data_IF_956818997688
#
_entry.id   IF_956818997688
#
_cell.length_a   1.000
_cell.length_b   1.000
_cell.length_c   1.000
_cell.angle_alpha   90.00
_cell.angle_beta   90.00
_cell.angle_gamma   90.00
#
_symmetry.space_group_name_H-M   'P 1'
#
loop_
_entity.id
_entity.type
_entity.pdbx_description
1 polymer ?
#
# COMPACT_ATOMS: atom_id res chain seq x y z
N UNK A 1 -15.56 28.57 -17.33
CA UNK A 1 -15.37 28.80 -18.74
C UNK A 1 -13.75 27.50 -19.00
N UNK A 2 -12.64 28.11 -18.44
CA UNK A 2 -11.80 27.47 -18.92
C UNK A 2 -11.70 26.18 -17.69
N UNK A 3 -12.02 26.04 -16.88
CA UNK A 3 -12.26 24.59 -16.05
C UNK A 3 -12.89 24.25 -16.00
N UNK A 4 -14.18 24.47 -16.69
CA UNK A 4 -14.91 22.90 -17.39
C UNK A 4 -14.46 22.74 -18.87
N UNK A 5 -13.15 23.31 -19.27
CA UNK A 5 -12.54 22.87 -20.81
C UNK A 5 -11.87 22.45 -20.36
N UNK A 6 -10.55 22.19 -19.22
CA UNK A 6 -9.71 20.96 -18.72
C UNK A 6 -10.43 20.05 -18.36
N UNK A 7 -11.33 19.90 -17.51
CA UNK A 7 -11.99 19.16 -17.30
C UNK A 7 -12.42 17.79 -18.53
N UNK A 8 -13.34 18.33 -19.50
CA UNK A 8 -13.36 17.66 -20.56
C UNK A 8 -12.56 17.07 -21.37
N UNK A 9 -11.46 17.75 -21.39
CA UNK A 9 -9.99 17.08 -22.01
C UNK A 9 -9.61 16.46 -20.90
N UNK A 10 -9.49 16.20 -19.74
CA UNK A 10 -8.96 15.14 -18.93
C UNK A 10 -9.55 14.05 -18.73
N UNK A 11 -11.36 13.98 -18.89
CA UNK A 11 -11.61 12.87 -19.75
C UNK A 11 -12.08 12.45 -20.57
N UNK A 12 -11.73 13.42 -22.14
CA UNK A 12 -11.30 12.76 -23.09
C UNK A 12 -10.12 11.48 -23.10
N UNK A 13 -8.83 12.29 -22.52
CA UNK A 13 -7.97 11.55 -22.10
C UNK A 13 -8.37 10.60 -21.43
N UNK A 14 -8.66 9.89 -20.30
CA UNK A 14 -9.40 8.96 -19.66
C UNK A 14 -9.89 7.81 -20.66
N UNK A 15 -10.83 8.54 -21.54
CA UNK A 15 -11.71 7.39 -22.44
C UNK A 15 -10.81 7.08 -23.65
N UNK A 16 -9.69 8.14 -24.19
CA UNK A 16 -8.55 7.14 -24.85
C UNK A 16 -7.57 6.12 -24.05
N UNK A 17 -7.29 6.56 -22.90
CA UNK A 17 -6.56 5.84 -22.36
C UNK A 17 -7.06 4.69 -21.43
N UNK A 18 -8.37 4.24 -21.61
CA UNK A 18 -9.14 3.47 -21.36
C UNK A 18 -10.11 2.68 -22.44
N UNK A 19 -10.13 2.67 -23.34
CA UNK A 19 -11.14 2.30 -24.77
C UNK A 19 -12.19 2.43 -24.67
N UNK A 20 -12.47 3.78 -23.87
CA UNK A 20 -14.23 3.83 -23.42
C UNK A 20 -14.84 4.83 -24.60
N UNK A 21 -15.69 3.97 -25.02
CA UNK A 21 -16.19 4.70 -26.33
C UNK A 21 -15.50 5.72 -27.67
N UNK A 22 -14.66 4.85 -27.48
CA UNK A 22 -13.47 5.44 -28.18
C UNK A 22 -12.30 3.73 -28.78
N UNK A 23 -11.47 3.57 -29.85
CA UNK A 23 -9.99 2.77 -29.72
C UNK A 23 -9.62 3.31 -28.75
N UNK A 24 -8.82 2.42 -28.05
CA UNK A 24 -7.61 2.54 -26.77
C UNK A 24 -6.69 3.21 -27.84
N UNK A 25 -6.28 4.30 -27.28
CA UNK A 25 -4.60 4.80 -28.06
C UNK A 25 -4.29 5.92 -26.83
N UNK A 26 -2.85 5.52 -26.26
CA UNK A 26 -2.31 5.96 -25.48
C UNK A 26 -1.41 7.54 -25.75
N UNK A 27 -1.05 7.30 -27.03
CA UNK A 27 -0.62 8.60 -27.49
C UNK A 27 -1.63 9.92 -27.35
N UNK A 28 -2.71 9.97 -28.22
CA UNK A 28 -3.88 10.40 -27.77
C UNK A 28 -3.98 10.64 -26.27
N UNK A 29 -4.51 9.78 -25.85
CA UNK A 29 -4.46 10.02 -24.15
C UNK A 29 -3.74 11.27 -23.36
N UNK A 30 -2.08 11.15 -24.07
CA UNK A 30 -1.03 11.58 -23.87
C UNK A 30 -1.39 13.20 -24.79
N UNK A 31 -1.83 13.44 -25.54
CA UNK A 31 -1.96 14.90 -26.10
C UNK A 31 -2.91 15.73 -25.23
N UNK A 32 -4.17 14.78 -24.57
CA UNK A 32 -5.57 15.41 -24.02
C UNK A 32 -5.12 16.01 -22.88
N UNK A 33 -3.84 14.60 -21.87
CA UNK A 33 -3.89 14.94 -20.31
C UNK A 33 -2.78 15.99 -20.45
N UNK A 34 -1.93 16.31 -21.61
CA UNK A 34 -0.82 17.74 -21.48
C UNK A 34 -1.80 19.03 -22.23
N UNK A 35 -2.55 18.81 -22.46
CA UNK A 35 -3.78 20.09 -22.67
C UNK A 35 -3.91 20.34 -21.24
N UNK A 36 -4.64 19.66 -20.61
CA UNK A 36 -5.74 19.63 -19.55
C UNK A 36 -4.69 20.07 -18.46
N UNK A 37 -3.50 19.72 -18.25
CA UNK A 37 -2.23 19.61 -17.24
C UNK A 37 -1.30 20.81 -17.05
N UNK A 38 -1.82 21.80 -18.64
CA UNK A 38 -1.24 23.00 -18.88
C UNK A 38 -1.66 23.97 -18.41
N UNK A 39 -3.46 23.51 -18.18
CA UNK A 39 -4.32 24.71 -17.39
C UNK A 39 -4.07 24.23 -15.76
N UNK A 40 -3.38 23.82 -15.36
CA UNK A 40 -3.59 23.49 -14.05
C UNK A 40 -4.16 22.49 -13.26
N UNK A 41 -5.20 21.23 -14.38
CA UNK A 41 -5.88 20.21 -13.64
C UNK A 41 -5.06 19.26 -12.65
N UNK A 42 -5.52 19.16 -11.85
CA UNK A 42 -4.56 18.21 -10.64
C UNK A 42 -4.50 16.94 -11.04
N UNK A 43 -5.88 16.28 -11.67
CA UNK A 43 -6.17 14.87 -11.99
C UNK A 43 -5.13 14.46 -13.24
N UNK A 44 -5.56 15.18 -14.43
CA UNK A 44 -4.71 15.37 -15.69
C UNK A 44 -2.84 15.24 -15.38
N UNK A 45 -2.83 15.91 -14.58
CA UNK A 45 -0.83 16.31 -14.25
C UNK A 45 -0.62 14.91 -13.60
N UNK A 46 -1.75 14.40 -12.51
CA UNK A 46 -1.36 13.15 -12.08
C UNK A 46 -1.14 11.93 -13.35
N UNK A 47 -2.28 11.99 -14.23
CA UNK A 47 -2.53 10.87 -15.06
C UNK A 47 -0.76 11.64 -16.08
N UNK A 48 -0.75 12.30 -16.42
CA UNK A 48 0.68 13.17 -17.36
C UNK A 48 1.65 11.98 -16.30
N UNK A 49 1.93 12.25 -15.24
CA UNK A 49 2.97 11.66 -14.88
C UNK A 49 2.74 10.64 -14.54
N UNK A 50 1.57 9.44 -14.02
CA UNK A 50 1.56 7.83 -14.64
C UNK A 50 2.07 7.77 -15.96
N UNK A 51 1.34 8.24 -17.01
CA UNK A 51 2.14 7.98 -18.13
C UNK A 51 3.59 8.09 -18.66
N UNK A 52 4.42 9.25 -18.04
CA UNK A 52 5.51 9.05 -17.87
C UNK A 52 6.71 8.35 -17.01
N UNK A 53 6.06 8.04 -16.23
CA UNK A 53 6.43 6.73 -15.14
C UNK A 53 6.42 5.48 -15.55
N UNK A 54 5.50 4.85 -16.84
CA UNK A 54 5.15 3.98 -17.18
C UNK A 54 5.61 3.27 -18.47
N UNK A 55 5.67 4.46 -19.28
CA UNK A 55 6.33 4.77 -21.00
C UNK A 55 5.13 4.48 -21.65
N UNK A 56 4.01 4.60 -21.23
CA UNK A 56 2.21 4.43 -21.90
C UNK A 56 2.02 5.84 -23.25
N UNK A 57 2.41 5.99 -24.30
CA UNK A 57 2.00 6.59 -25.30
C UNK A 57 3.24 7.57 -25.19
N UNK A 58 4.46 7.49 -24.63
CA UNK A 58 5.70 8.03 -24.56
C UNK A 58 6.85 7.17 -23.73
N UNK A 59 7.81 7.64 -24.17
CA UNK A 59 9.00 7.25 -23.67
C UNK A 59 8.97 7.40 -21.96
N UNK A 60 9.34 6.16 -21.27
CA UNK A 60 9.30 5.81 -19.79
C UNK A 60 10.39 7.27 -19.34
N UNK A 61 9.99 7.82 -18.46
CA UNK A 61 10.75 9.10 -18.26
C UNK A 61 10.72 9.82 -16.55
N UNK A 62 11.19 9.16 -15.95
CA UNK A 62 11.27 8.92 -14.30
C UNK A 62 11.43 11.10 -13.57
N UNK A 63 11.83 11.37 -14.31
CA UNK A 63 12.45 13.12 -13.94
C UNK A 63 11.23 13.97 -14.66
N UNK A 64 10.61 13.54 -15.49
CA UNK A 64 9.02 13.87 -16.28
C UNK A 64 8.07 13.73 -15.47
N UNK A 65 7.72 12.17 -14.98
CA UNK A 65 6.86 11.76 -13.95
C UNK A 65 7.06 12.53 -12.71
N UNK A 66 7.93 12.65 -12.37
CA UNK A 66 8.30 13.55 -10.93
C UNK A 66 7.90 14.51 -10.45
N UNK A 67 8.18 15.42 -11.99
CA UNK A 67 7.45 17.39 -12.32
C UNK A 67 6.15 17.19 -12.09
N UNK A 68 5.20 16.30 -12.94
CA UNK A 68 4.13 16.20 -12.83
C UNK A 68 3.10 16.00 -11.73
N UNK A 69 4.09 14.83 -11.03
CA UNK A 69 3.62 14.38 -9.58
C UNK A 69 3.45 15.02 -8.86
N UNK A 70 4.93 16.51 -8.71
CA UNK A 70 4.87 17.44 -7.96
C UNK A 70 3.76 18.06 -8.02
N UNK A 71 3.33 18.60 -9.18
CA UNK A 71 2.59 19.62 -9.71
C UNK A 71 0.95 19.34 -9.01
N UNK A 72 0.74 18.14 -9.16
CA UNK A 72 -0.54 17.09 -8.64
C UNK A 72 -0.17 17.16 -7.51
N UNK A 73 0.61 16.99 -6.77
CA UNK A 73 0.96 16.89 -5.26
C UNK A 73 0.60 18.31 -4.37
N UNK A 74 1.23 19.47 -5.08
CA UNK A 74 1.18 20.43 -4.70
C UNK A 74 0.11 20.96 -4.67
N UNK A 75 -1.04 20.96 -5.63
CA UNK A 75 -2.43 20.83 -5.39
C UNK A 75 -3.37 20.12 -4.55
N UNK A 76 -2.56 19.66 -3.82
CA UNK A 76 -3.07 18.36 -2.53
C UNK A 76 -3.34 17.14 -3.26
N UNK A 77 -3.50 16.37 -4.14
CA UNK A 77 -4.16 15.18 -4.47
C UNK A 77 -3.49 14.09 -3.95
N UNK A 78 -4.29 13.32 -3.33
CA UNK A 78 -3.53 12.50 -2.56
C UNK A 78 -2.78 11.28 -3.11
N UNK A 79 -3.38 10.38 -4.09
CA UNK A 79 -2.56 9.66 -4.63
C UNK A 79 -1.00 10.13 -5.58
N UNK A 80 -1.01 11.72 -5.57
CA UNK A 80 0.21 12.35 -6.16
C UNK A 80 1.19 12.72 -5.39
N UNK A 81 0.47 13.04 -4.11
CA UNK A 81 1.36 13.09 -3.25
C UNK A 81 1.95 11.66 -2.20
N UNK A 82 1.34 10.45 -2.61
CA UNK A 82 2.11 9.47 -2.09
C UNK A 82 2.92 8.71 -3.48
N UNK A 83 2.61 8.93 -4.81
CA UNK A 83 3.74 8.66 -5.93
C UNK A 83 4.95 9.59 -5.90
N UNK A 84 4.72 11.06 -5.09
CA UNK A 84 6.20 11.58 -5.06
C UNK A 84 6.52 11.37 -4.19
N UNK A 85 6.20 10.67 -2.84
CA UNK A 85 6.60 10.24 -1.58
C UNK A 85 7.34 9.15 -1.55
N UNK A 86 7.40 8.06 -3.35
CA UNK A 86 7.44 6.52 -3.44
C UNK A 86 9.01 7.12 -4.22
N UNK A 87 8.63 8.27 -4.88
CA UNK A 87 9.64 8.38 -5.79
C UNK A 87 11.02 9.11 -4.81
N UNK A 88 10.53 9.79 -3.78
CA UNK A 88 11.52 10.08 -3.17
C UNK A 88 12.18 8.94 -2.26
N UNK A 89 11.27 7.85 -1.85
CA UNK A 89 11.95 6.71 -1.35
C UNK A 89 12.52 5.93 -2.01
N UNK A 90 13.03 5.85 -3.16
CA UNK A 90 13.16 4.66 -4.51
C UNK A 90 14.28 5.84 -4.92
N UNK A 91 14.38 7.11 -4.68
CA UNK A 91 15.78 7.90 -5.59
C UNK A 91 15.41 7.61 -7.05
N UNK A 92 13.72 7.63 -7.45
CA UNK A 92 13.45 7.59 -9.09
C UNK A 92 13.27 8.94 -9.56
N UNK A 93 13.90 9.30 -10.56
CA UNK A 93 14.03 10.72 -10.99
C UNK A 93 14.65 11.63 -9.91
N UNK A 94 15.28 11.28 -8.95
CA UNK A 94 15.11 12.49 -8.13
C UNK A 94 16.35 11.21 -7.19
N UNK A 95 17.28 12.53 -6.66
CA UNK A 95 17.90 11.60 -5.10
C UNK A 95 16.95 11.39 -3.92
N UNK A 96 17.67 10.03 -3.96
CA UNK A 96 16.68 9.50 -2.80
C UNK A 96 16.73 10.14 -1.27
N UNK A 97 15.74 10.33 -0.54
CA UNK A 97 15.79 11.16 0.23
C UNK A 97 14.37 10.98 1.41
N UNK A 98 14.72 10.31 2.17
CA UNK A 98 13.88 9.42 2.90
C UNK A 98 12.77 10.44 3.99
N UNK A 99 13.21 11.59 4.39
CA UNK A 99 12.89 12.58 5.03
C UNK A 99 11.32 13.66 4.42
N UNK A 100 11.84 13.68 2.97
CA UNK A 100 10.82 14.27 1.62
C UNK A 100 10.00 13.50 1.84
N UNK A 101 10.17 11.68 1.83
CA UNK A 101 9.46 10.44 1.46
C UNK A 101 8.24 11.00 2.35
N UNK A 102 8.91 10.74 3.66
CA UNK A 102 7.85 10.81 5.15
C UNK A 102 6.89 12.06 4.89
N UNK A 103 7.36 13.45 4.60
CA UNK A 103 6.81 14.58 4.47
C UNK A 103 5.34 14.20 3.62
N UNK A 104 6.18 13.73 2.23
CA UNK A 104 4.64 13.68 1.38
C UNK A 104 3.89 12.27 1.87
N UNK A 105 4.50 11.63 2.09
CA UNK A 105 3.72 10.58 2.58
C UNK A 105 2.61 10.44 4.18
N UNK A 106 3.25 11.74 4.91
CA UNK A 106 2.45 12.59 5.58
C UNK A 106 0.94 13.07 5.29
N UNK A 107 1.30 13.83 4.36
CA UNK A 107 -0.25 15.02 3.73
C UNK A 107 -1.05 14.04 3.05
N UNK A 108 -0.34 12.57 2.57
CA UNK A 108 -1.48 11.79 1.87
C UNK A 108 -2.01 10.76 2.91
N UNK A 109 -1.40 10.40 3.90
CA UNK A 109 -2.11 9.52 4.94
C UNK A 109 -2.98 10.33 5.91
N UNK A 110 -2.67 11.96 5.70
CA UNK A 110 -3.59 12.64 6.95
C UNK A 110 -5.07 12.78 5.61
N UNK A 111 -5.42 12.56 4.47
CA UNK A 111 -6.35 12.58 3.48
C UNK A 111 -6.78 11.15 3.32
N UNK A 112 -6.58 9.96 4.51
CA UNK A 112 -6.95 8.94 4.38
C UNK A 112 -6.16 7.54 3.81
N UNK A 113 -5.25 7.99 2.51
CA UNK A 113 -4.91 7.12 1.56
C UNK A 113 -3.92 5.96 2.23
N UNK A 114 -4.97 4.84 2.03
CA UNK A 114 -4.11 3.47 2.90
C UNK A 114 -2.50 3.36 2.75
N UNK A 115 -2.10 3.24 1.48
CA UNK A 115 -0.88 2.80 0.72
C UNK A 115 0.54 4.28 1.51
N UNK A 116 -0.44 5.66 1.78
CA UNK A 116 0.41 6.21 1.87
C UNK A 116 0.35 6.12 4.00
N UNK A 117 -0.28 5.44 4.57
CA UNK A 117 -0.82 5.26 5.82
C UNK A 117 0.48 4.17 6.32
N UNK A 118 0.31 2.96 5.69
CA UNK A 118 1.27 1.76 5.51
C UNK A 118 2.72 2.47 5.50
N UNK A 119 2.74 3.04 4.21
CA UNK A 119 4.36 3.56 4.30
C UNK A 119 4.97 4.31 4.81
N UNK A 120 4.40 5.29 5.46
CA UNK A 120 4.60 6.33 6.80
C UNK A 120 4.48 5.44 8.34
N UNK A 121 4.21 4.22 8.47
CA UNK A 121 4.33 2.78 9.09
C UNK A 121 5.42 2.12 9.37
N UNK A 122 5.81 1.94 7.99
CA UNK A 122 6.90 1.36 7.44
C UNK A 122 7.83 2.40 7.92
N UNK A 123 7.50 3.65 7.43
CA UNK A 123 9.14 4.66 7.78
C UNK A 123 9.39 4.46 9.54
N UNK A 124 8.27 4.62 10.39
CA UNK A 124 8.78 4.56 11.73
C UNK A 124 9.16 3.43 12.41
N UNK A 125 8.54 2.18 11.97
CA UNK A 125 8.76 0.93 11.89
C UNK A 125 10.54 0.84 11.98
N UNK A 126 10.86 1.51 10.46
CA UNK A 126 12.62 1.43 9.97
C UNK A 126 13.44 2.40 10.98
N UNK A 127 13.07 3.38 10.92
CA UNK A 127 13.39 4.58 11.24
C UNK A 127 14.15 5.44 10.06
N UNK A 128 13.42 5.47 9.09
CA UNK A 128 13.67 6.27 7.47
C UNK A 128 13.15 7.35 7.58
N UNK A 129 14.24 8.46 7.59
CA UNK A 129 13.65 9.85 7.31
C UNK A 129 12.71 10.23 8.53
N UNK A 130 12.51 9.46 9.12
CA UNK A 130 12.43 10.09 10.99
C UNK A 130 13.15 8.89 12.02
N UNK A 131 13.13 9.11 13.50
CA UNK A 131 13.48 8.55 14.43
C UNK A 131 12.03 7.75 14.17
N UNK A 132 12.85 5.92 14.57
CA UNK A 132 12.30 4.78 14.93
C UNK A 132 11.61 5.17 16.16
N UNK A 133 9.99 4.75 16.15
CA UNK A 133 8.97 4.45 16.50
C UNK A 133 7.64 3.56 16.08
N UNK A 134 7.80 2.69 17.16
CA UNK A 134 7.08 1.39 17.19
C UNK A 134 5.84 1.75 17.58
N UNK A 135 5.50 2.38 18.54
CA UNK A 135 4.13 3.24 18.61
C UNK A 135 3.53 3.98 17.95
N UNK A 136 4.28 5.01 17.16
CA UNK A 136 3.67 5.95 15.80
C UNK A 136 3.26 4.61 14.41
N UNK A 137 4.19 3.98 14.86
CA UNK A 137 4.02 2.67 13.00
C UNK A 137 2.83 2.19 13.47
N UNK A 138 2.73 1.38 15.18
CA UNK A 138 1.00 0.77 15.59
C UNK A 138 0.06 1.78 14.81
N UNK A 139 0.13 3.23 14.84
CA UNK A 139 -0.92 3.89 14.91
C UNK A 139 -1.38 4.14 13.17
N UNK A 140 -0.40 4.16 12.24
CA UNK A 140 -0.21 4.51 11.17
C UNK A 140 -1.05 2.87 10.53
N UNK A 141 -0.24 1.88 10.99
CA UNK A 141 -0.58 0.37 10.70
C UNK A 141 -1.91 0.81 10.66
N UNK A 142 -2.74 1.26 11.63
CA UNK A 142 -3.98 0.95 12.57
C UNK A 142 -5.03 1.48 11.43
N UNK A 143 -5.01 2.43 10.75
CA UNK A 143 -5.41 3.64 10.18
C UNK A 143 -5.53 2.83 8.91
N UNK A 144 -4.43 2.38 8.17
CA UNK A 144 -4.51 1.66 6.69
C UNK A 144 -5.35 0.24 6.86
N UNK A 145 -4.97 -0.69 7.97
CA UNK A 145 -5.74 -1.81 8.39
C UNK A 145 -6.82 -1.35 8.76
N UNK A 146 -7.70 -0.49 9.31
CA UNK A 146 -9.35 -0.18 9.49
C UNK A 146 -9.84 -0.26 7.77
N UNK A 147 -9.01 0.24 6.96
CA UNK A 147 -9.28 0.26 5.57
C UNK A 147 -9.17 -0.90 4.73
N UNK A 148 -9.05 -1.73 5.17
CA UNK A 148 -9.05 -3.30 4.61
C UNK A 148 -7.45 -3.33 4.17
N UNK A 149 -6.17 -2.68 4.14
CA UNK A 149 -5.15 -2.68 3.91
C UNK A 149 -4.72 -4.10 4.42
N UNK A 150 -3.89 -5.26 3.77
CA UNK A 150 -4.25 -6.60 4.24
C UNK A 150 -2.67 -6.92 4.83
N UNK A 151 -1.20 -5.87 4.21
CA UNK A 151 -0.08 -6.37 4.78
C UNK A 151 -0.13 -4.98 6.17
N UNK A 152 -0.74 -3.85 5.97
CA UNK A 152 -0.85 -3.21 7.38
C UNK A 152 -1.87 -3.94 8.38
N UNK A 153 -2.63 -4.67 8.33
CA UNK A 153 -3.22 -6.10 9.13
C UNK A 153 -1.95 -6.59 9.82
N UNK A 154 -1.37 -7.17 8.84
CA UNK A 154 -0.58 -8.21 9.21
C UNK A 154 1.09 -7.67 10.52
N UNK A 155 0.87 -6.62 9.50
CA UNK A 155 2.23 -5.93 10.63
C UNK A 155 1.48 -5.43 11.77
N UNK A 156 0.30 -4.88 11.88
CA UNK A 156 -0.05 -4.46 12.96
C UNK A 156 -0.65 -5.77 13.78
N UNK A 157 -0.89 -6.88 13.44
CA UNK A 157 -0.89 -8.55 14.16
C UNK A 157 0.98 -8.65 14.74
N UNK A 158 1.52 -8.49 14.02
CA UNK A 158 3.11 -8.71 14.52
C UNK A 158 3.40 -7.31 15.91
N UNK A 159 2.97 -6.33 15.69
CA UNK A 159 3.28 -5.59 17.09
C UNK A 159 2.27 -5.72 17.91
N UNK A 160 1.25 -6.25 18.26
CA UNK A 160 0.77 -6.39 19.20
C UNK A 160 1.51 -7.95 19.15
N UNK A 161 1.63 -8.83 18.84
CA UNK A 161 2.43 -10.31 19.40
C UNK A 161 3.41 -10.05 19.61
N UNK A 162 4.58 -9.28 19.17
CA UNK A 162 5.93 -8.81 20.49
C UNK A 162 5.42 -8.00 21.17
N UNK A 163 4.79 -6.86 21.44
CA UNK A 163 5.13 -5.76 22.22
C UNK A 163 5.57 -4.81 21.69
N UNK A 164 5.46 -4.48 20.58
CA UNK A 164 6.52 -3.44 20.11
C UNK A 164 5.79 -2.07 20.25
N UNK A 165 6.10 -0.87 21.12
CA UNK A 165 5.70 0.36 21.16
C UNK A 165 4.78 0.28 21.59
N UNK A 166 3.64 -1.16 22.09
CA UNK A 166 2.27 -1.27 22.89
C UNK A 166 2.76 -2.31 23.54
N UNK A 167 1.35 -2.17 24.17
CA UNK A 167 1.73 -3.55 25.26
C UNK A 167 1.27 -4.56 24.62
N UNK A 168 2.19 -5.81 24.54
CA UNK A 168 2.04 -7.15 23.85
C UNK A 168 0.06 -7.52 24.46
N UNK A 169 -0.73 -7.97 23.26
CA UNK A 169 -2.33 -8.20 23.52
C UNK A 169 -2.48 -9.41 22.12
N UNK A 170 -1.83 -10.94 22.25
CA UNK A 170 -2.65 -11.78 21.81
C UNK A 170 -3.37 -11.99 21.09
N UNK A 171 -4.46 -11.30 22.11
CA UNK A 171 -6.27 -11.85 21.31
C UNK A 171 -6.37 -10.30 20.22
N UNK A 172 -5.59 -9.04 20.52
CA UNK A 172 -5.09 -8.09 19.47
C UNK A 172 -4.87 -8.57 17.71
N UNK A 173 -3.82 -9.71 18.60
CA UNK A 173 -2.86 -10.02 17.09
C UNK A 173 -3.49 -11.00 16.65
N UNK A 174 -4.26 -12.33 17.16
CA UNK A 174 -5.27 -12.67 16.51
C UNK A 174 -6.19 -12.43 15.95
N UNK A 175 -6.71 -11.74 16.11
CA UNK A 175 -7.87 -10.42 14.93
C UNK A 175 -7.63 -9.78 14.16
N UNK A 176 -6.11 -9.11 14.17
CA UNK A 176 -5.83 -8.71 13.01
C UNK A 176 -4.93 -9.80 12.13
N UNK A 177 -4.51 -10.54 12.32
CA UNK A 177 -3.94 -11.76 11.73
C UNK A 177 -4.92 -12.40 11.03
N UNK A 178 -6.35 -12.49 11.58
CA UNK A 178 -7.54 -13.49 11.04
C UNK A 178 -8.04 -12.52 9.84
N UNK A 179 -7.84 -10.84 10.34
CA UNK A 179 -8.47 -10.34 8.71
C UNK A 179 -7.32 -10.37 7.97
N UNK A 180 -6.56 -10.53 8.06
CA UNK A 180 -5.37 -10.79 6.89
C UNK A 180 -5.19 -12.39 6.26
N UNK A 181 -5.54 -13.48 7.50
CA UNK A 181 -4.99 -14.66 6.82
C UNK A 181 -7.07 -14.87 6.20
N UNK A 182 -8.13 -14.55 6.32
CA UNK A 182 -9.34 -14.63 5.30
C UNK A 182 -8.80 -13.68 3.86
N UNK A 183 -8.48 -12.88 3.50
CA UNK A 183 -7.95 -12.52 2.43
C UNK A 183 -6.37 -13.21 1.70
N UNK A 184 -6.50 -14.36 2.24
CA UNK A 184 -5.34 -14.67 1.85
C UNK A 184 -3.85 -14.38 2.26
N UNK A 185 -3.63 -14.10 3.08
CA UNK A 185 -2.19 -13.62 3.33
C UNK A 185 -1.61 -14.82 3.87
N UNK A 186 -0.46 -15.27 3.38
CA UNK A 186 0.17 -16.49 3.61
C UNK A 186 0.70 -16.71 4.44
N UNK A 187 1.37 -15.43 5.17
CA UNK A 187 2.22 -15.23 6.42
C UNK A 187 0.88 -14.91 8.01
N UNK A 188 -0.08 -14.58 7.75
CA UNK A 188 -0.83 -14.15 8.38
C UNK A 188 -1.75 -15.92 8.76
N UNK A 189 -1.82 -16.19 7.79
CA UNK A 189 -2.30 -17.86 8.36
C UNK A 189 -1.65 -18.28 8.73
N UNK A 190 -0.20 -18.49 8.47
CA UNK A 190 0.78 -19.08 8.86
C UNK A 190 0.63 -18.85 10.97
N UNK A 191 0.48 -17.50 11.37
CA UNK A 191 0.20 -17.07 12.26
C UNK A 191 -0.83 -17.54 12.98
N UNK A 192 -1.62 -17.43 12.05
CA UNK A 192 -3.08 -17.56 13.27
C UNK A 192 -2.98 -18.57 13.10
N UNK A 193 -2.31 -19.33 12.47
CA UNK A 193 -2.56 -21.11 13.02
C UNK A 193 -1.41 -21.42 13.99
N UNK A 194 -0.27 -20.90 14.15
CA UNK A 194 0.14 -21.27 15.48
C UNK A 194 -0.74 -20.82 16.93
N UNK A 195 -1.45 -19.51 16.37
CA UNK A 195 -1.79 -19.08 17.54
C UNK A 195 -3.12 -19.89 18.16
N UNK A 196 -3.76 -20.69 17.01
CA UNK A 196 -4.84 -22.09 17.82
C UNK A 196 -4.01 -22.97 18.11
N UNK A 197 -2.87 -23.28 17.56
CA UNK A 197 -2.23 -24.46 18.06
C UNK A 197 -1.39 -24.23 19.62
N UNK A 198 -1.28 -22.91 19.86
CA UNK A 198 -0.90 -22.59 21.19
C UNK A 198 -1.40 -22.29 22.26
N UNK A 199 -2.69 -22.05 22.02
CA UNK A 199 -3.87 -21.34 22.68
C UNK A 199 -3.69 -19.74 23.01
N UNK A 200 -2.61 -18.84 22.22
CA UNK A 200 -2.53 -17.87 22.74
C UNK A 200 -3.38 -16.58 21.85
N UNK A 201 -4.28 -15.88 22.56
CA UNK A 201 -4.69 -15.19 21.93
C UNK A 201 -6.37 -15.34 21.60
N UNK A 202 -6.34 -16.73 20.98
CA UNK A 202 -7.58 -17.60 21.03
C UNK A 202 -8.14 -18.91 21.94
N UNK A 203 -8.73 -19.36 22.56
CA UNK A 203 -8.81 -20.73 22.92
C UNK A 203 -8.26 -22.03 21.89
N UNK A 204 -7.30 -22.61 22.69
CA UNK A 204 -6.48 -24.01 21.72
C UNK A 204 -7.34 -24.56 20.83
N UNK A 205 -7.23 -24.70 19.58
CA UNK A 205 -7.91 -25.58 18.47
C UNK A 205 -7.10 -26.11 17.85
N UNK A 206 -7.23 -27.73 17.30
CA UNK A 206 -5.98 -28.00 16.45
C UNK A 206 -6.92 -28.15 15.59
N UNK A 207 -7.87 -28.39 14.97
CA UNK A 207 -8.86 -28.75 13.83
C UNK A 207 -8.51 -26.68 13.28
N UNK A 208 -8.68 -25.96 14.27
CA UNK A 208 -8.38 -24.69 13.54
C UNK A 208 -7.00 -24.54 13.24
N UNK A 209 -6.01 -24.74 13.64
CA UNK A 209 -4.90 -24.67 13.66
C UNK A 209 -4.34 -25.31 12.19
N UNK A 210 -4.89 -26.80 12.48
CA UNK A 210 -4.51 -28.00 10.87
C UNK A 210 -5.14 -27.15 9.64
N UNK A 211 -6.31 -26.46 10.03
CA UNK A 211 -7.27 -25.43 8.47
C UNK A 211 -6.11 -24.35 8.30
N UNK A 212 -5.92 -23.95 8.74
CA UNK A 212 -4.91 -22.51 9.02
C UNK A 212 -3.44 -22.89 8.15
N UNK A 213 -2.97 -23.74 8.77
CA UNK A 213 -1.62 -24.65 8.42
C UNK A 213 -1.69 -24.93 6.55
N UNK A 214 -3.11 -25.25 6.69
CA UNK A 214 -2.70 -26.09 5.14
C UNK A 214 -2.87 -24.95 4.23
N UNK A 215 -3.92 -23.56 4.46
CA UNK A 215 -4.01 -22.65 3.55
C UNK A 215 -2.42 -21.97 3.34
N UNK A 216 -1.63 -21.79 4.45
CA UNK A 216 -0.33 -21.02 4.41
C UNK A 216 0.39 -22.31 3.45
N UNK A 217 0.59 -23.21 3.85
CA UNK A 217 1.21 -24.72 3.12
C UNK A 217 1.16 -24.95 1.75
N UNK A 218 -0.02 -24.42 1.08
CA UNK A 218 -0.68 -24.32 0.24
C UNK A 218 -0.03 -23.57 -0.90
N UNK A 219 0.40 -22.40 -0.07
CA UNK A 219 1.24 -21.45 -0.66
C UNK A 219 2.79 -21.37 -0.64
N UNK A 220 2.95 -21.83 -0.13
CA UNK A 220 4.09 -22.44 0.10
C UNK A 220 5.00 -22.11 1.07
N UNK A 221 4.66 -22.01 2.39
CA UNK A 221 5.44 -21.86 3.39
C UNK A 221 5.60 -22.82 4.27
N UNK A 222 7.21 -23.34 3.92
CA UNK A 222 7.91 -24.31 4.60
C UNK A 222 7.36 -24.65 6.14
N UNK A 223 7.33 -23.45 7.24
CA UNK A 223 7.21 -23.65 8.32
C UNK A 223 5.80 -24.33 8.93
N UNK A 224 4.52 -23.52 7.61
CA UNK A 224 3.67 -24.41 7.87
C UNK A 224 3.65 -25.81 7.55
N UNK A 225 4.30 -26.24 6.60
CA UNK A 225 4.14 -26.97 5.80
C UNK A 225 4.41 -28.61 6.98
N UNK A 226 6.14 -27.91 7.40
CA UNK A 226 6.29 -28.53 8.89
C UNK A 226 5.51 -28.80 10.26
N UNK A 227 4.63 -27.97 10.27
CA UNK A 227 4.01 -28.38 11.81
C UNK A 227 2.40 -28.76 11.24
N UNK A 228 2.24 -28.88 10.21
CA UNK A 228 1.61 -29.74 9.27
C UNK A 228 1.30 -31.57 9.73
N UNK A 229 3.27 -31.23 9.02
CA UNK A 229 3.23 -32.71 8.87
C UNK A 229 3.81 -33.40 10.74
N UNK A 230 4.10 -32.27 11.21
CA UNK A 230 3.89 -32.65 13.11
C UNK A 230 2.57 -33.30 13.76
N UNK A 231 2.08 -32.18 13.58
CA UNK A 231 0.53 -32.62 13.58
C UNK A 231 -0.41 -34.14 13.06
N UNK A 232 0.05 -34.53 12.15
CA UNK A 232 -0.55 -35.94 11.53
C UNK A 232 0.11 -36.81 12.01
N UNK A 233 1.93 -36.77 12.63
CA UNK A 233 2.15 -38.00 13.31
C UNK A 233 2.03 -37.91 14.52
N UNK A 234 1.19 -37.07 14.95
CA UNK A 234 0.84 -37.22 16.53
C UNK A 234 -0.65 -37.95 16.88
N UNK A 235 -1.61 -38.05 15.99
CA UNK A 235 -2.96 -38.60 15.50
C UNK A 235 -2.45 -39.96 15.07
#
# INVERSE_FOLDING_TARGET
AEQGYSDAQSNLGLMYEEGKGVVQDYVEALKWYRLAAAQGQAQAQYNLGLMYDQGKGVGQDDVEALKWFRLAATQGLPHAQYNLGLMYDQGKGVMQNYAEAVEWFRLAAAQRQPLAQYNLGLMYEKGKGVRQDYAEAAKWYKFAAMQGHVPAQYNLGLIYDHGKGVAQDFASAAKWYRLAAVEGQASAQYKLGLMYDEGKGVAQDFSEAVKWYRLAAAQGIAPAQSNLGLMFGRG
#
